data_IF_799755834857
#
_entry.id   IF_799755834857
#
_cell.length_a   1.000
_cell.length_b   1.000
_cell.length_c   1.000
_cell.angle_alpha   90.00
_cell.angle_beta   90.00
_cell.angle_gamma   90.00
#
_symmetry.space_group_name_H-M   'P 1'
#
loop_
_entity.id
_entity.type
_entity.pdbx_description
1 polymer ?
#
# COMPACT_ATOMS: atom_id res chain seq x y z
N UNK A 1 -2.74 2.94 13.86
CA UNK A 1 -2.94 1.81 13.04
C UNK A 1 -2.31 0.45 13.25
N UNK A 2 -2.89 -0.57 12.75
CA UNK A 2 -2.54 -1.76 12.84
C UNK A 2 -0.77 -2.51 13.12
N UNK A 3 -0.11 -2.86 13.81
CA UNK A 3 1.51 -3.09 13.64
C UNK A 3 1.11 -4.25 12.79
N UNK A 4 0.54 -4.90 12.29
CA UNK A 4 0.62 -6.03 11.46
C UNK A 4 -0.45 -5.85 9.93
N UNK A 5 -0.36 -5.79 9.24
CA UNK A 5 -0.40 -5.75 7.78
C UNK A 5 -0.56 -6.99 7.09
N UNK A 6 -1.41 -7.59 6.72
CA UNK A 6 -1.93 -8.85 5.34
C UNK A 6 -2.02 -7.92 4.37
N UNK A 7 -0.94 -8.28 3.62
CA UNK A 7 -1.01 -8.22 1.71
C UNK A 7 -1.54 -9.02 0.77
N UNK A 8 -1.69 -8.58 -0.07
CA UNK A 8 -2.52 -9.28 -1.22
C UNK A 8 -1.66 -9.33 -2.62
N UNK A 9 -0.52 -9.28 -2.65
CA UNK A 9 0.60 -9.49 -3.31
C UNK A 9 0.16 -11.09 -4.13
N UNK A 10 0.58 -12.10 -3.14
CA UNK A 10 0.98 -13.54 -3.30
C UNK A 10 -0.98 -14.24 -4.05
N UNK A 11 -1.96 -13.36 -4.07
CA UNK A 11 -2.93 -13.56 -4.32
C UNK A 11 -3.32 -13.07 -5.78
N UNK A 12 -2.81 -12.61 -6.73
CA UNK A 12 -2.70 -11.71 -7.88
C UNK A 12 -1.59 -12.06 -8.69
N UNK A 13 -0.49 -13.25 -8.05
CA UNK A 13 0.47 -13.55 -8.90
C UNK A 13 2.32 -12.71 -9.13
N UNK A 14 1.82 -11.22 -8.12
CA UNK A 14 2.71 -10.48 -7.84
C UNK A 14 4.14 -11.27 -7.12
N UNK A 15 5.04 -11.63 -8.25
CA UNK A 15 6.21 -12.15 -7.53
C UNK A 15 7.33 -11.51 -8.03
N UNK A 16 8.37 -10.83 -7.75
CA UNK A 16 9.24 -9.85 -8.06
C UNK A 16 10.95 -10.41 -8.59
N UNK A 17 10.71 -11.90 -8.56
CA UNK A 17 11.88 -12.71 -8.78
C UNK A 17 11.75 -13.95 -9.08
N UNK A 18 10.45 -14.18 -9.52
CA UNK A 18 10.39 -15.44 -10.02
C UNK A 18 8.59 -15.28 -10.67
N UNK A 19 8.73 -15.54 -11.90
CA UNK A 19 7.28 -15.80 -12.88
C UNK A 19 7.24 -17.25 -12.95
N UNK A 20 7.79 -18.00 -12.31
CA UNK A 20 7.14 -19.05 -12.27
C UNK A 20 5.92 -19.36 -10.68
N UNK A 21 7.08 -18.79 -9.68
CA UNK A 21 6.30 -18.77 -8.66
C UNK A 21 5.12 -17.54 -8.82
N UNK A 22 5.51 -16.78 -9.77
CA UNK A 22 3.91 -15.88 -9.75
C UNK A 22 2.97 -16.54 -10.54
N UNK A 23 3.49 -17.66 -11.49
CA UNK A 23 2.03 -18.16 -11.86
C UNK A 23 1.44 -19.71 -11.48
N UNK A 24 3.08 -20.18 -10.06
CA UNK A 24 2.19 -21.15 -9.44
C UNK A 24 0.90 -20.38 -8.52
N UNK A 25 1.32 -19.32 -7.78
CA UNK A 25 0.11 -18.69 -6.89
C UNK A 25 -0.58 -18.01 -7.99
N UNK A 26 -1.14 -17.77 -8.97
CA UNK A 26 -2.05 -17.18 -9.79
C UNK A 26 -3.17 -18.82 -10.45
N UNK A 27 -2.19 -19.79 -9.92
CA UNK A 27 -3.17 -21.28 -10.05
C UNK A 27 -3.83 -21.68 -8.81
N UNK A 28 -3.19 -21.25 -7.35
CA UNK A 28 -3.44 -21.34 -5.93
C UNK A 28 -4.94 -20.72 -5.81
N UNK A 29 -4.43 -19.26 -6.58
CA UNK A 29 -5.27 -18.33 -6.02
C UNK A 29 -6.74 -18.26 -7.39
N UNK A 30 -7.13 -19.13 -7.91
CA UNK A 30 -7.88 -18.38 -9.17
C UNK A 30 -9.26 -18.75 -9.08
N UNK A 31 -9.82 -18.72 -7.83
CA UNK A 31 -11.46 -18.07 -7.71
C UNK A 31 -11.12 -17.41 -5.94
N UNK A 32 -11.97 -16.31 -5.30
CA UNK A 32 -12.31 -15.82 -4.19
C UNK A 32 -12.62 -16.48 -2.84
N UNK A 33 -12.82 -17.62 -3.55
CA UNK A 33 -13.06 -18.79 -2.57
C UNK A 33 -11.40 -19.32 -1.74
N UNK A 34 -10.17 -19.62 -2.44
CA UNK A 34 -9.19 -19.98 -2.28
C UNK A 34 -8.19 -18.81 -1.56
N UNK A 35 -8.72 -17.34 -1.76
CA UNK A 35 -8.22 -15.97 -1.15
C UNK A 35 -9.01 -15.89 0.49
N UNK A 36 -10.04 -16.48 0.29
CA UNK A 36 -10.63 -16.33 1.57
C UNK A 36 -10.07 -17.17 2.67
N UNK A 37 -9.71 -17.96 2.23
CA UNK A 37 -9.53 -19.37 2.92
C UNK A 37 -8.09 -18.78 3.68
N UNK A 38 -7.57 -18.10 3.21
CA UNK A 38 -5.66 -17.52 3.57
C UNK A 38 -6.24 -16.23 4.16
N UNK A 39 -7.39 -15.33 3.84
CA UNK A 39 -7.49 -14.66 4.60
C UNK A 39 -8.26 -14.60 5.84
N UNK A 40 -8.90 -15.51 6.48
CA UNK A 40 -9.92 -15.78 7.09
C UNK A 40 -8.70 -16.53 8.24
N UNK A 41 -7.66 -17.21 7.27
CA UNK A 41 -6.26 -17.42 8.83
C UNK A 41 -5.29 -16.86 8.71
N UNK A 42 -5.44 -15.97 8.60
CA UNK A 42 -4.73 -14.33 8.58
C UNK A 42 -5.62 -13.40 9.99
N UNK A 43 -6.90 -13.45 9.69
CA UNK A 43 -7.78 -12.62 10.78
C UNK A 43 -7.96 -13.62 11.84
N UNK A 44 -8.18 -14.87 12.01
CA UNK A 44 -8.16 -15.91 13.13
C UNK A 44 -7.00 -15.77 14.00
N UNK A 45 -5.65 -15.95 13.08
CA UNK A 45 -4.41 -15.35 13.88
C UNK A 45 -4.22 -13.88 14.10
N UNK A 46 -5.46 -12.99 14.14
CA UNK A 46 -5.45 -11.79 15.18
C UNK A 46 -4.45 -10.71 14.24
N UNK A 47 -4.96 -10.76 12.38
CA UNK A 47 -4.42 -9.89 11.47
C UNK A 47 -5.96 -9.45 11.53
N UNK A 48 -6.24 -8.03 11.79
CA UNK A 48 -7.25 -7.83 10.67
C UNK A 48 -7.16 -6.67 9.63
N UNK A 49 -6.01 -6.33 9.48
CA UNK A 49 -6.11 -5.42 8.87
C UNK A 49 -5.37 -6.08 7.22
N UNK A 50 -6.21 -5.53 6.44
CA UNK A 50 -5.80 -6.09 4.80
C UNK A 50 -5.57 -5.05 3.86
N UNK A 51 -4.20 -5.17 3.77
CA UNK A 51 -3.53 -4.10 2.65
C UNK A 51 -3.97 -4.73 1.05
N UNK A 52 -4.22 -3.97 0.27
CA UNK A 52 -4.90 -4.89 -0.67
C UNK A 52 -5.17 -3.23 -1.93
N UNK A 53 -4.34 -4.19 -3.00
CA UNK A 53 -5.17 -3.54 -4.45
C UNK A 53 -6.59 -3.48 -4.54
N UNK A 54 -7.00 -2.74 -5.55
CA UNK A 54 -8.51 -2.70 -5.83
C UNK A 54 -9.44 -3.21 -7.02
N UNK A 55 -8.49 -4.51 -6.88
CA UNK A 55 -8.59 -5.59 -7.53
C UNK A 55 -9.90 -5.98 -7.76
N UNK A 56 -10.98 -6.22 -9.22
CA UNK A 56 -12.22 -6.97 -8.79
C UNK A 56 -12.86 -7.79 -8.04
N UNK A 57 -12.07 -8.95 -7.76
CA UNK A 57 -11.72 -9.58 -6.47
C UNK A 57 -11.51 -9.35 -5.21
N UNK A 58 -11.23 -8.42 -4.82
CA UNK A 58 -10.95 -7.69 -3.64
C UNK A 58 -12.32 -7.00 -3.40
N UNK A 59 -13.44 -6.71 -4.43
CA UNK A 59 -14.59 -5.98 -4.79
C UNK A 59 -15.49 -7.45 -3.89
N UNK A 60 -15.21 -8.95 -4.63
CA UNK A 60 -16.40 -9.80 -4.21
C UNK A 60 -15.87 -9.73 -2.20
N UNK A 61 -14.39 -9.87 -2.04
CA UNK A 61 -13.80 -10.43 -0.39
C UNK A 61 -14.85 -8.90 0.28
N UNK A 62 -14.73 -7.76 -0.09
CA UNK A 62 -15.48 -6.86 0.79
C UNK A 62 -17.15 -7.00 0.90
N UNK A 63 -17.81 -7.44 -0.02
CA UNK A 63 -18.82 -7.78 -0.32
C UNK A 63 -19.33 -9.41 0.78
N UNK A 64 -18.38 -10.14 0.84
CA UNK A 64 -18.01 -11.14 1.44
C UNK A 64 -17.83 -10.86 3.33
N UNK A 65 -17.17 -10.04 3.15
CA UNK A 65 -16.92 -9.67 4.50
C UNK A 65 -18.29 -8.62 5.49
N UNK A 66 -18.71 -7.90 4.46
CA UNK A 66 -19.58 -6.86 4.68
C UNK A 66 -20.95 -7.53 4.97
N UNK A 67 -21.06 -9.18 4.26
CA UNK A 67 -22.29 -9.79 4.77
C UNK A 67 -22.31 -10.79 6.15
N UNK A 68 -21.18 -10.74 6.45
CA UNK A 68 -20.68 -11.33 7.82
C UNK A 68 -20.23 -10.66 9.07
N UNK A 69 -20.81 -9.65 9.41
CA UNK A 69 -20.47 -8.99 10.35
C UNK A 69 -20.20 -8.98 11.59
N UNK A 70 -20.74 -10.38 11.71
CA UNK A 70 -20.56 -11.07 13.22
C UNK A 70 -19.64 -11.88 12.99
N UNK A 71 -18.97 -12.30 11.89
CA UNK A 71 -17.42 -12.91 11.97
C UNK A 71 -16.28 -12.06 11.54
N UNK A 72 -16.85 -10.50 11.18
CA UNK A 72 -15.78 -9.72 11.04
C UNK A 72 -16.12 -8.46 11.22
N UNK A 73 -16.08 -8.65 13.21
CA UNK A 73 -16.46 -6.98 13.55
C UNK A 73 -15.24 -6.21 13.69
N UNK A 74 -14.09 -6.26 13.39
CA UNK A 74 -13.20 -5.50 13.33
C UNK A 74 -11.75 -5.56 12.10
N UNK A 75 -12.64 -6.44 11.14
CA UNK A 75 -11.94 -6.15 9.86
C UNK A 75 -11.87 -4.75 9.17
N UNK A 76 -10.85 -5.06 8.35
CA UNK A 76 -10.34 -3.11 7.98
C UNK A 76 -9.89 -3.70 6.48
N UNK A 77 -9.92 -2.84 5.70
CA UNK A 77 -9.65 -2.39 4.21
C UNK A 77 -8.22 -1.51 4.36
N UNK A 78 -7.33 -1.71 4.00
CA UNK A 78 -6.51 -0.89 3.59
C UNK A 78 -6.18 -0.29 2.00
N UNK A 79 -7.20 0.20 1.14
CA UNK A 79 -7.07 0.22 -0.19
C UNK A 79 -5.84 0.89 -0.88
N UNK A 80 -5.33 0.49 -1.61
CA UNK A 80 -3.98 0.74 -2.85
C UNK A 80 -4.68 1.08 -3.96
N UNK A 81 -4.74 2.05 -4.52
CA UNK A 81 -5.06 2.57 -5.70
C UNK A 81 -4.39 4.11 -6.53
N UNK A 82 -4.90 4.51 -7.71
CA UNK A 82 -5.64 2.97 -8.24
C UNK A 82 -4.96 1.92 -8.83
N UNK A 83 -5.29 0.85 -9.08
CA UNK A 83 -5.32 -0.57 -9.48
C UNK A 83 -3.95 -0.43 -11.32
N UNK A 84 -2.78 -0.03 -11.18
CA UNK A 84 -2.12 0.09 -12.13
C UNK A 84 -2.71 -0.24 -13.65
N UNK A 85 -2.19 -1.72 -13.17
CA UNK A 85 -2.56 -2.57 -14.12
C UNK A 85 -3.94 -3.02 -15.16
N UNK A 86 -5.06 -2.46 -14.24
CA UNK A 86 -6.44 -1.96 -14.76
C UNK A 86 -6.24 -1.53 -15.41
N UNK A 87 -5.80 -0.14 -15.79
CA UNK A 87 -5.51 0.96 -16.37
C UNK A 87 -3.77 0.98 -17.84
N UNK A 88 -3.15 0.36 -17.00
CA UNK A 88 -2.14 0.55 -18.04
C UNK A 88 -2.69 -0.90 -19.52
N UNK A 89 -3.04 -1.83 -18.86
CA UNK A 89 -3.92 -2.76 -19.48
C UNK A 89 -4.85 -2.19 -20.72
N UNK A 90 -5.65 -1.21 -20.33
CA UNK A 90 -6.75 -0.73 -21.16
C UNK A 90 -5.82 0.62 -22.03
N UNK A 91 -4.99 1.28 -21.91
CA UNK A 91 -4.27 1.91 -22.32
C UNK A 91 -3.38 1.52 -23.45
N UNK A 92 -2.87 0.07 -23.08
CA UNK A 92 -2.50 -0.74 -24.28
C UNK A 92 -2.98 -1.39 -25.32
N UNK A 93 -4.15 -2.00 -25.09
CA UNK A 93 -5.36 -1.63 -25.72
C UNK A 93 -6.03 -0.99 -26.83
N UNK A 94 -6.32 0.52 -26.21
CA UNK A 94 -7.58 1.45 -26.63
C UNK A 94 -6.69 2.92 -26.80
N UNK A 95 -5.62 2.61 -26.14
CA UNK A 95 -4.71 4.61 -26.00
C UNK A 95 -5.50 4.88 -24.64
N UNK A 96 -4.60 5.95 -24.23
CA UNK A 96 -5.53 7.01 -23.11
C UNK A 96 -6.51 7.37 -23.05
N UNK A 97 -6.50 8.29 -23.83
CA UNK A 97 -8.12 8.77 -24.77
C UNK A 97 -9.14 7.96 -24.41
N UNK A 98 -9.35 6.65 -25.00
CA UNK A 98 -10.32 5.92 -24.46
C UNK A 98 -10.32 5.19 -23.50
N UNK A 99 -8.98 4.86 -22.77
CA UNK A 99 -8.95 4.79 -21.33
C UNK A 99 -10.09 5.74 -20.18
N UNK A 100 -9.28 6.85 -20.62
CA UNK A 100 -10.42 7.87 -19.65
C UNK A 100 -11.77 7.68 -20.26
N UNK A 101 -11.82 8.00 -20.97
CA UNK A 101 -13.32 7.46 -21.66
C UNK A 101 -13.87 6.70 -21.08
N UNK A 102 -13.73 5.01 -20.68
CA UNK A 102 -14.02 3.84 -20.61
C UNK A 102 -14.22 4.07 -18.61
N UNK A 103 -13.53 5.09 -18.04
CA UNK A 103 -13.57 4.97 -16.72
C UNK A 103 -14.00 6.34 -16.44
N UNK A 104 -14.08 7.32 -16.83
CA UNK A 104 -14.84 8.54 -16.21
C UNK A 104 -15.93 8.33 -17.25
N UNK A 105 -17.00 8.95 -15.38
CA UNK A 105 -18.11 9.41 -16.29
C UNK A 105 -18.70 10.45 -17.01
N UNK A 106 -19.52 10.03 -18.67
CA UNK A 106 -19.97 10.82 -19.14
C UNK A 106 -19.63 12.77 -19.04
N UNK A 107 -19.28 13.51 -19.51
CA UNK A 107 -18.97 14.93 -19.64
C UNK A 107 -17.55 15.32 -19.58
N UNK A 108 -17.28 14.97 -18.54
CA UNK A 108 -15.73 14.91 -18.03
C UNK A 108 -14.52 15.11 -19.74
N UNK A 109 -14.73 14.15 -20.30
CA UNK A 109 -14.37 13.42 -21.34
C UNK A 109 -14.19 14.62 -21.97
N UNK A 110 -15.43 14.69 -22.65
CA UNK A 110 -15.39 16.32 -23.72
C UNK A 110 -15.33 17.42 -23.01
N UNK A 111 -15.17 17.85 -22.00
CA UNK A 111 -14.12 18.74 -21.20
C UNK A 111 -12.54 18.80 -21.06
N UNK A 112 -11.90 17.47 -21.18
CA UNK A 112 -10.93 17.30 -21.21
C UNK A 112 -10.21 16.84 -22.54
N UNK A 113 -11.36 16.80 -23.99
CA UNK A 113 -10.79 17.59 -25.41
C UNK A 113 -11.35 18.48 -25.49
N UNK A 114 -11.86 19.56 -25.28
CA UNK A 114 -12.07 20.96 -25.74
C UNK A 114 -11.50 21.93 -24.63
N UNK A 115 -10.76 21.35 -23.79
CA UNK A 115 -9.89 22.63 -23.00
C UNK A 115 -8.58 22.42 -23.19
N UNK A 116 -7.91 23.50 -23.71
CA UNK A 116 -6.71 23.77 -24.02
C UNK A 116 -5.62 23.55 -22.58
N UNK A 117 -4.07 22.85 -22.93
CA UNK A 117 -3.46 22.58 -22.30
C UNK A 117 -2.95 23.43 -20.78
N UNK A 118 -3.59 24.39 -20.60
CA UNK A 118 -3.39 25.71 -19.52
C UNK A 118 -4.20 25.25 -18.35
N UNK A 119 -5.04 24.33 -18.50
CA UNK A 119 -6.04 23.92 -17.13
C UNK A 119 -6.07 22.68 -16.42
N UNK A 120 -4.58 22.41 -17.34
CA UNK A 120 -4.83 20.51 -17.07
C UNK A 120 -4.28 20.48 -15.87
N UNK A 121 -3.72 21.05 -14.75
CA UNK A 121 -3.55 20.42 -13.45
C UNK A 121 -4.71 20.56 -12.44
N UNK A 122 -5.89 21.52 -12.87
CA UNK A 122 -6.95 21.20 -11.78
C UNK A 122 -7.91 20.56 -12.64
N UNK A 123 -7.58 19.62 -13.86
CA UNK A 123 -8.51 19.10 -14.69
C UNK A 123 -8.10 17.21 -14.17
N UNK A 124 -6.29 17.60 -13.93
CA UNK A 124 -5.64 16.07 -13.28
C UNK A 124 -6.30 15.65 -11.77
N UNK A 125 -6.62 16.88 -11.38
CA UNK A 125 -6.72 16.59 -9.61
C UNK A 125 -8.24 16.19 -9.50
N UNK A 126 -8.98 16.85 -10.97
CA UNK A 126 -10.19 16.26 -10.67
C UNK A 126 -10.75 14.85 -11.07
N UNK A 127 -10.03 14.38 -11.80
CA UNK A 127 -9.43 12.76 -12.41
C UNK A 127 -9.67 12.55 -11.45
N UNK A 128 -8.33 12.78 -10.63
CA UNK A 128 -7.52 11.61 -9.44
C UNK A 128 -8.74 11.47 -8.62
N UNK A 129 -9.61 12.56 -8.15
CA UNK A 129 -10.40 12.56 -7.34
C UNK A 129 -11.52 11.42 -7.74
N UNK A 130 -12.60 11.54 -8.85
CA UNK A 130 -13.21 10.61 -9.42
C UNK A 130 -12.29 9.03 -9.74
N UNK A 131 -11.43 8.89 -9.64
CA UNK A 131 -10.55 8.00 -9.95
C UNK A 131 -10.90 7.10 -8.35
N UNK A 132 -10.18 8.12 -7.47
CA UNK A 132 -10.33 7.53 -6.19
C UNK A 132 -11.50 6.96 -5.87
N UNK A 133 -12.82 7.86 -6.15
CA UNK A 133 -14.26 7.67 -5.58
C UNK A 133 -14.56 6.60 -6.75
N UNK A 134 -14.15 6.25 -7.80
CA UNK A 134 -14.41 5.02 -8.31
C UNK A 134 -14.32 3.64 -7.52
N UNK A 135 -13.06 3.77 -7.24
CA UNK A 135 -12.30 2.53 -6.89
C UNK A 135 -12.47 1.91 -5.64
N UNK A 136 -13.47 3.11 -4.45
CA UNK A 136 -13.90 3.38 -3.23
C UNK A 136 -15.25 2.62 -3.17
N UNK A 137 -16.33 2.95 -4.06
CA UNK A 137 -17.24 2.24 -4.28
C UNK A 137 -17.41 0.74 -3.71
N UNK A 138 -16.43 -0.46 -4.11
CA UNK A 138 -16.31 -1.22 -3.86
C UNK A 138 -16.02 -1.86 -2.32
N UNK A 139 -15.79 -0.51 -1.52
CA UNK A 139 -15.35 -0.79 -0.34
C UNK A 139 -16.63 -0.23 0.83
N UNK A 140 -17.75 0.68 -0.18
CA UNK A 140 -18.83 1.28 0.47
C UNK A 140 -19.45 0.28 1.68
N UNK A 141 -19.50 0.75 2.93
CA UNK A 141 -20.36 -0.04 4.00
C UNK A 141 -18.93 -1.24 4.35
N UNK A 142 -17.68 -0.91 4.31
CA UNK A 142 -16.44 -1.78 5.41
C UNK A 142 -15.62 -0.63 6.06
N UNK A 143 -14.84 -1.04 6.73
CA UNK A 143 -13.59 -0.08 7.77
C UNK A 143 -12.43 0.26 6.92
N UNK A 144 -12.43 1.60 6.26
CA UNK A 144 -10.97 1.72 5.52
C UNK A 144 -10.39 2.74 6.43
N UNK A 145 -9.70 2.55 7.60
CA UNK A 145 -9.08 3.44 8.03
C UNK A 145 -8.26 4.29 7.48
N UNK A 146 -7.38 3.99 6.43
CA UNK A 146 -6.24 4.49 5.54
C UNK A 146 -6.74 3.88 4.27
N UNK A 147 -6.34 4.97 3.36
CA UNK A 147 -6.97 4.69 1.96
C UNK A 147 -5.12 5.11 1.31
N UNK A 148 -4.63 4.37 0.61
CA UNK A 148 -3.07 4.57 -0.06
C UNK A 148 -3.24 5.17 -1.62
N UNK A 149 -2.51 5.92 -2.17
CA UNK A 149 -1.78 6.05 -3.53
C UNK A 149 -1.04 4.91 -3.63
N UNK A 150 -0.77 4.32 -5.21
CA UNK A 150 -0.05 3.38 -5.23
C UNK A 150 1.54 4.11 -5.44
N UNK A 151 2.55 3.01 -5.14
CA UNK A 151 3.87 3.45 -5.72
C UNK A 151 4.16 3.97 -6.67
N UNK A 152 3.46 3.75 -8.04
CA UNK A 152 3.88 3.82 -9.21
C UNK A 152 2.88 4.93 -9.93
N UNK A 153 1.91 5.26 -9.05
CA UNK A 153 1.59 7.13 -8.90
C UNK A 153 2.17 8.13 -8.08
N UNK A 154 2.53 7.45 -7.06
CA UNK A 154 3.23 8.23 -6.23
C UNK A 154 4.82 8.60 -6.46
N UNK A 155 5.39 7.62 -7.37
CA UNK A 155 6.77 7.81 -7.72
C UNK A 155 7.14 8.66 -9.04
N UNK A 156 5.89 8.30 -10.06
CA UNK A 156 5.87 8.61 -11.05
C UNK A 156 5.65 10.59 -11.26
N UNK A 157 4.53 10.74 -10.21
CA UNK A 157 4.52 12.69 -9.59
C UNK A 157 5.35 13.08 -9.11
N UNK A 158 6.28 12.26 -8.43
CA UNK A 158 7.65 12.97 -7.37
C UNK A 158 8.78 13.08 -8.58
N UNK A 159 8.61 12.32 -9.93
CA UNK A 159 9.27 12.40 -10.71
C UNK A 159 8.84 14.01 -11.85
N UNK A 160 7.43 13.77 -12.03
CA UNK A 160 7.17 14.95 -12.70
C UNK A 160 7.08 16.28 -12.05
N UNK A 161 7.94 16.51 -10.46
CA UNK A 161 7.35 17.60 -9.81
C UNK A 161 5.81 17.83 -9.54
N UNK A 162 4.98 16.98 -9.30
CA UNK A 162 3.38 17.60 -9.29
C UNK A 162 3.14 16.20 -7.74
N UNK A 163 4.18 17.21 -6.61
CA UNK A 163 3.49 16.78 -5.59
C UNK A 163 2.24 16.97 -4.92
N UNK A 164 2.16 18.18 -5.58
CA UNK A 164 0.53 19.05 -4.92
C UNK A 164 -1.01 18.27 -5.46
N UNK A 165 -0.52 17.19 -6.75
CA UNK A 165 -1.66 16.16 -6.57
C UNK A 165 -1.64 15.43 -5.50
N UNK A 166 -0.53 14.96 -4.49
CA UNK A 166 -0.24 14.00 -3.99
C UNK A 166 -0.86 14.60 -2.42
N UNK A 167 -0.76 16.51 -2.01
CA UNK A 167 -1.74 17.38 -1.11
C UNK A 167 -2.91 16.95 -1.82
N UNK A 168 -3.52 17.23 -2.84
CA UNK A 168 -5.10 17.06 -3.39
C UNK A 168 -5.54 15.89 -2.92
N UNK A 169 -4.56 14.55 -3.44
CA UNK A 169 -5.09 13.52 -2.91
C UNK A 169 -5.54 13.31 -1.14
N UNK A 170 -4.37 14.00 -0.39
CA UNK A 170 -4.63 13.52 0.75
C UNK A 170 -5.62 14.69 1.34
N UNK A 171 -6.59 15.88 1.01
CA UNK A 171 -7.37 16.52 1.55
C UNK A 171 -8.69 15.92 1.08
N UNK A 172 -8.58 14.94 -0.50
CA UNK A 172 -9.73 14.49 -0.14
C UNK A 172 -10.21 13.74 -0.03
N UNK A 173 -9.12 12.56 0.33
CA UNK A 173 -9.36 10.83 1.57
C UNK A 173 -9.74 11.54 2.61
N UNK A 174 -9.38 12.34 3.49
CA UNK A 174 -9.58 13.54 4.52
C UNK A 174 -11.11 13.70 4.36
N UNK A 175 -11.35 14.63 3.75
CA UNK A 175 -12.92 15.56 3.49
C UNK A 175 -14.06 14.52 3.21
N UNK A 176 -13.93 13.45 2.25
CA UNK A 176 -14.97 12.51 1.69
C UNK A 176 -14.70 11.60 2.40
N UNK A 177 -13.89 10.86 2.72
CA UNK A 177 -14.07 9.35 3.39
C UNK A 177 -14.01 9.15 4.79
N UNK A 178 -13.00 10.96 5.60
CA UNK A 178 -12.95 10.61 6.89
C UNK A 178 -11.83 9.49 7.41
N UNK A 179 -11.21 9.34 5.96
CA UNK A 179 -9.98 8.54 6.56
C UNK A 179 -8.59 8.84 6.45
N UNK A 180 -7.47 8.35 7.08
CA UNK A 180 -6.68 8.90 6.69
C UNK A 180 -5.69 8.35 5.28
N UNK A 181 -4.96 9.44 4.55
CA UNK A 181 -4.27 9.41 3.58
C UNK A 181 -2.88 8.77 3.83
N UNK A 182 -2.56 7.76 2.74
CA UNK A 182 -1.19 6.94 3.05
C UNK A 182 -0.63 7.13 1.21
N UNK A 183 0.54 6.32 1.81
CA UNK A 183 1.29 6.97 0.16
C UNK A 183 2.32 5.78 -0.05
N UNK A 184 2.43 4.78 -0.87
CA UNK A 184 3.49 3.64 -1.24
C UNK A 184 4.21 4.58 -1.80
N UNK A 185 5.52 4.12 -1.61
CA UNK A 185 6.60 4.87 -2.52
C UNK A 185 8.32 3.82 -2.53
N UNK A 186 9.00 3.82 -3.55
CA UNK A 186 10.48 3.39 -3.79
C UNK A 186 11.13 4.54 -3.28
N UNK A 187 11.07 5.35 -2.65
CA UNK A 187 11.67 6.71 -2.51
C UNK A 187 11.17 7.76 -1.61
N UNK A 188 11.31 7.18 -0.18
CA UNK A 188 10.98 7.60 1.04
C UNK A 188 11.87 8.78 1.64
N UNK A 189 12.99 8.94 1.32
CA UNK A 189 13.23 10.02 1.64
C UNK A 189 13.23 11.43 0.44
N UNK A 190 13.09 11.21 -0.75
CA UNK A 190 11.97 12.14 -1.48
C UNK A 190 11.04 12.16 -1.43
N UNK A 191 10.05 11.33 -1.30
CA UNK A 191 8.87 11.27 -0.94
C UNK A 191 8.51 12.30 0.48
N UNK A 192 8.89 12.28 1.55
CA UNK A 192 8.37 12.75 3.38
C UNK A 192 9.48 13.92 2.95
N UNK A 193 10.45 14.68 2.19
CA UNK A 193 10.56 16.27 1.85
C UNK A 193 9.68 16.56 1.22
N UNK A 194 9.30 16.02 0.23
CA UNK A 194 8.27 16.41 -1.15
C UNK A 194 6.69 16.57 -0.55
N UNK A 195 6.18 15.64 0.41
CA UNK A 195 5.01 16.00 1.22
C UNK A 195 5.24 17.11 2.34
N UNK A 196 6.20 17.22 2.77
CA UNK A 196 6.74 18.79 3.73
C UNK A 196 6.48 19.66 2.96
N UNK A 197 7.14 19.91 2.15
CA UNK A 197 7.28 21.14 1.08
C UNK A 197 5.42 21.23 1.08
N UNK A 198 4.54 20.97 0.64
CA UNK A 198 3.33 20.76 0.32
C UNK A 198 2.15 20.94 1.60
N UNK A 199 3.01 20.67 2.22
CA UNK A 199 1.80 20.85 3.67
C UNK A 199 1.49 19.42 4.58
N UNK A 200 1.89 18.74 3.46
CA UNK A 200 1.54 17.39 4.09
C UNK A 200 2.30 16.68 5.21
N UNK A 201 2.22 16.99 6.65
CA UNK A 201 2.60 16.18 7.67
C UNK A 201 2.39 15.59 8.31
N UNK A 202 3.56 14.74 8.63
CA UNK A 202 3.49 13.29 9.52
C UNK A 202 2.76 12.06 8.47
N UNK A 203 2.48 12.33 7.38
CA UNK A 203 2.00 11.00 6.34
C UNK A 203 2.22 9.45 7.18
N UNK A 204 1.23 8.92 6.30
CA UNK A 204 1.32 7.49 6.55
C UNK A 204 2.00 6.68 4.95
N UNK A 205 3.25 6.38 5.06
CA UNK A 205 4.25 5.86 4.25
C UNK A 205 4.43 4.61 4.01
N UNK A 206 3.96 3.46 3.29
CA UNK A 206 4.46 2.67 3.41
C UNK A 206 5.62 2.46 2.31
N UNK A 207 6.50 1.80 2.57
CA UNK A 207 8.18 1.88 1.27
C UNK A 207 8.54 0.45 2.02
N UNK A 208 9.63 0.28 0.73
CA UNK A 208 10.60 -0.93 1.23
C UNK A 208 11.17 -0.62 1.97
N UNK A 209 11.34 -1.35 3.56
CA UNK A 209 12.26 -1.30 4.38
C UNK A 209 13.32 -3.06 4.63
N UNK A 210 14.23 -3.17 4.34
CA UNK A 210 15.11 -4.16 4.34
C UNK A 210 16.61 -4.21 4.63
N UNK A 211 17.10 -4.87 5.35
CA UNK A 211 18.61 -4.86 5.33
C UNK A 211 19.40 -4.43 4.50
N UNK A 212 19.14 -5.09 2.97
CA UNK A 212 20.17 -5.43 1.89
C UNK A 212 19.99 -3.64 0.85
N UNK A 213 18.80 -2.94 1.32
CA UNK A 213 18.70 -1.99 0.04
C UNK A 213 17.55 -1.97 -0.94
N UNK A 214 16.89 -3.33 -0.99
CA UNK A 214 16.52 -3.88 -2.18
C UNK A 214 15.28 -2.99 -2.25
N UNK A 215 15.02 -2.56 -3.87
CA UNK A 215 13.99 -1.28 -4.18
C UNK A 215 13.73 0.01 -2.89
N UNK A 216 15.01 0.10 -2.50
CA UNK A 216 15.12 1.44 -1.70
C UNK A 216 16.40 2.48 -2.21
N UNK A 217 15.42 3.40 -2.67
CA UNK A 217 15.78 4.63 -3.67
C UNK A 217 16.60 5.23 -2.51
N UNK A 218 17.92 6.07 -2.89
CA UNK A 218 18.76 6.76 -2.03
C UNK A 218 19.42 5.88 -1.01
N UNK A 219 19.10 4.32 -1.13
CA UNK A 219 19.89 3.15 -0.12
C UNK A 219 19.70 3.12 1.51
N UNK A 220 19.91 2.43 2.38
CA UNK A 220 19.38 1.82 3.44
C UNK A 220 19.40 3.49 4.83
N UNK A 221 20.68 4.09 4.34
CA UNK A 221 21.45 4.83 5.38
C UNK A 221 20.04 6.37 5.27
N UNK A 222 20.00 6.50 4.04
CA UNK A 222 19.18 7.48 4.21
C UNK A 222 17.52 7.10 4.29
N UNK A 223 17.26 5.96 4.17
CA UNK A 223 15.40 5.70 5.14
C UNK A 223 16.35 5.69 6.49
N UNK A 224 17.41 5.47 7.27
CA UNK A 224 17.51 5.51 8.35
C UNK A 224 17.29 7.05 9.21
N UNK A 225 17.74 7.55 8.40
CA UNK A 225 17.80 9.34 8.50
C UNK A 225 16.34 9.73 8.79
N UNK A 226 15.53 9.43 7.51
CA UNK A 226 14.40 9.59 8.02
C UNK A 226 13.34 9.23 8.53
N UNK A 227 13.48 7.80 9.07
CA UNK A 227 12.97 6.77 9.98
C UNK A 227 13.06 7.58 11.63
N UNK A 228 14.32 7.82 11.78
CA UNK A 228 14.71 8.85 12.80
C UNK A 228 13.72 10.01 13.09
N UNK A 229 14.14 10.46 12.04
CA UNK A 229 13.35 12.28 11.85
C UNK A 229 11.69 12.33 12.81
N UNK A 230 11.25 10.96 13.01
CA UNK A 230 10.23 11.03 12.87
C UNK A 230 9.28 11.83 12.00
N UNK A 231 9.79 12.20 11.04
CA UNK A 231 8.60 12.76 9.89
C UNK A 231 7.50 11.91 9.70
N UNK A 232 7.12 10.97 9.29
CA UNK A 232 6.40 10.18 8.76
C UNK A 232 6.25 8.95 9.84
N UNK A 233 5.03 8.28 9.35
CA UNK A 233 4.29 6.85 10.64
C UNK A 233 4.79 5.90 8.99
N UNK A 234 5.82 4.97 9.32
CA UNK A 234 6.35 4.38 8.51
C UNK A 234 5.45 2.75 8.34
N UNK A 235 5.34 2.47 7.47
CA UNK A 235 4.78 0.57 7.49
C UNK A 235 6.27 0.36 6.03
N UNK A 236 6.44 -0.80 6.88
CA UNK A 236 7.68 -1.16 6.20
C UNK A 236 6.85 -2.79 5.28
N UNK A 237 7.12 -2.84 3.77
CA UNK A 237 7.11 -3.59 2.71
C UNK A 237 8.06 -4.38 2.23
N UNK A 238 8.19 -5.58 1.63
CA UNK A 238 9.39 -5.95 0.94
C UNK A 238 10.19 -6.18 2.03
N UNK A 239 9.77 -6.49 3.16
CA UNK A 239 10.84 -6.78 4.54
C UNK A 239 11.89 -7.94 4.65
N UNK A 240 11.26 -9.15 3.60
CA UNK A 240 12.33 -9.81 2.96
C UNK A 240 13.18 -9.87 1.83
N UNK A 241 13.37 -8.68 1.65
CA UNK A 241 14.06 -8.61 -0.05
C UNK A 241 13.70 -9.44 -0.54
N UNK A 242 12.33 -9.94 -0.94
CA UNK A 242 11.87 -10.94 -2.49
C UNK A 242 12.52 -12.17 -1.83
N UNK A 243 12.76 -13.04 -0.51
CA UNK A 243 13.39 -13.73 0.16
C UNK A 243 14.66 -13.95 -0.15
N UNK A 244 15.73 -12.65 0.01
CA UNK A 244 16.96 -12.89 -0.57
C UNK A 244 17.49 -12.54 0.92
N UNK A 245 16.84 -12.30 2.15
CA UNK A 245 16.91 -12.30 3.49
C UNK A 245 15.98 -13.02 4.57
N UNK A 246 16.94 -13.79 5.09
CA UNK A 246 15.93 -14.95 5.77
C UNK A 246 15.08 -14.23 7.19
N UNK A 247 13.88 -14.61 7.46
CA UNK A 247 12.90 -14.35 7.70
C UNK A 247 13.01 -13.42 9.06
N UNK A 248 14.10 -14.43 10.57
CA UNK A 248 14.50 -14.53 11.61
C UNK A 248 14.98 -12.84 11.41
N UNK A 249 16.50 -12.85 10.46
CA UNK A 249 17.19 -11.80 10.57
C UNK A 249 16.38 -10.32 9.62
N UNK A 250 15.45 -10.47 8.84
CA UNK A 250 15.09 -9.67 8.30
C UNK A 250 13.92 -8.83 9.33
N UNK A 251 12.99 -9.71 9.95
CA UNK A 251 11.77 -9.22 11.14
C UNK A 251 12.95 -8.34 12.47
N UNK A 252 13.88 -9.19 12.72
CA UNK A 252 14.35 -8.89 14.06
C UNK A 252 15.42 -7.62 13.64
N UNK A 253 15.82 -6.86 11.95
CA UNK A 253 16.97 -6.13 11.76
C UNK A 253 15.59 -4.62 11.83
N UNK A 254 14.01 -5.28 10.97
CA UNK A 254 13.41 -4.38 10.61
C UNK A 254 12.54 -4.24 11.91
N UNK A 255 11.82 -4.33 12.77
CA UNK A 255 12.21 -4.07 14.16
C UNK A 255 12.74 -3.11 15.33
N UNK A 256 14.05 -3.75 14.82
CA UNK A 256 14.99 -2.90 15.37
C UNK A 256 15.22 -0.99 15.08
N UNK A 257 14.41 -0.87 13.46
CA UNK A 257 14.54 0.28 13.74
C UNK A 257 13.77 1.31 14.43
N UNK A 258 13.94 2.12 14.82
CA UNK A 258 13.24 3.69 14.86
C UNK A 258 12.20 4.00 13.89
N UNK A 259 11.27 4.16 14.22
CA UNK A 259 10.32 4.85 13.33
C UNK A 259 9.31 4.28 11.94
N UNK A 260 10.00 2.57 12.23
CA UNK A 260 8.87 1.67 12.09
C UNK A 260 7.63 1.55 12.73
N UNK A 261 6.31 1.94 11.84
CA UNK A 261 5.43 1.64 13.70
C UNK A 261 4.55 0.13 12.52
N UNK A 262 4.49 0.10 11.71
CA UNK A 262 4.06 -1.53 10.92
C UNK A 262 4.82 -1.90 10.21
N UNK A 263 4.54 -3.41 9.73
CA UNK A 263 4.89 -3.91 9.00
C UNK A 263 4.14 -4.89 7.76
N UNK A 264 3.31 -4.44 6.18
CA UNK A 264 2.95 -5.56 6.25
C UNK A 264 3.87 -6.51 5.44
N UNK A 265 3.20 -7.82 5.05
CA UNK A 265 3.95 -8.95 4.45
C UNK A 265 1.87 -9.63 4.13
N UNK A 266 2.86 -10.87 3.12
CA UNK A 266 1.98 -11.54 2.12
C UNK A 266 2.60 -13.00 2.40
N UNK A 267 1.80 -14.22 2.87
CA UNK A 267 1.70 -15.30 2.87
C UNK A 267 0.66 -15.96 2.19
N UNK A 268 0.99 -17.32 1.46
CA UNK A 268 -0.01 -17.88 1.01
C UNK A 268 -0.28 -19.41 1.65
N UNK A 269 0.05 -19.51 2.79
CA UNK A 269 -0.40 -20.52 3.94
C UNK A 269 -0.01 -20.42 5.49
N UNK A 270 -1.32 -20.96 6.16
CA UNK A 270 -1.59 -20.49 7.61
C UNK A 270 -0.24 -20.31 8.52
N UNK A 271 0.64 -21.60 8.36
CA UNK A 271 2.24 -22.06 8.68
C UNK A 271 2.49 -20.84 8.44
N UNK A 272 3.05 -20.22 7.36
CA UNK A 272 3.43 -19.13 7.06
C UNK A 272 3.23 -17.45 7.71
N UNK A 273 1.86 -17.70 7.71
CA UNK A 273 1.55 -16.27 8.52
C UNK A 273 1.48 -16.39 9.88
N UNK A 274 1.12 -17.25 10.66
CA UNK A 274 1.39 -17.86 11.80
C UNK A 274 2.98 -17.33 12.52
N UNK A 275 3.76 -17.92 11.85
CA UNK A 275 5.10 -17.89 12.20
C UNK A 275 6.15 -16.36 12.32
N UNK A 276 5.05 -15.95 10.69
CA UNK A 276 5.66 -14.65 10.61
C UNK A 276 5.33 -13.62 11.89
N UNK A 277 3.96 -13.82 11.53
CA UNK A 277 3.45 -12.92 13.08
C UNK A 277 3.66 -12.86 14.59
N UNK A 278 4.68 -14.22 14.93
CA UNK A 278 5.38 -14.06 15.59
C UNK A 278 6.57 -13.94 15.92
N UNK A 279 7.03 -13.73 15.13
CA UNK A 279 8.58 -13.58 14.68
C UNK A 279 8.44 -11.91 15.09
N UNK A 280 7.18 -11.25 14.05
CA UNK A 280 7.13 -9.50 14.72
C UNK A 280 7.01 -9.52 15.80
N UNK A 281 5.94 -10.00 16.51
CA UNK A 281 5.55 -10.17 17.94
C UNK A 281 6.73 -10.28 18.97
N UNK A 282 7.23 -10.84 18.74
CA UNK A 282 8.57 -11.45 19.59
C UNK A 282 9.45 -10.30 19.18
N UNK A 283 9.99 -9.53 18.27
CA UNK A 283 10.97 -8.44 17.72
C UNK A 283 10.74 -7.65 18.57
N UNK A 284 9.24 -7.03 18.56
CA UNK A 284 8.47 -5.55 18.72
C UNK A 284 8.59 -5.68 20.16
N UNK A 285 8.26 -7.08 21.36
CA UNK A 285 7.99 -7.26 22.63
C UNK A 285 9.36 -7.53 23.50
N UNK A 286 10.24 -7.74 22.95
CA UNK A 286 11.59 -7.78 23.23
C UNK A 286 12.00 -6.08 23.96
N UNK A 287 12.36 -5.81 24.70
CA UNK A 287 12.47 -4.13 25.24
C UNK A 287 13.89 -4.29 24.88
N UNK A 288 13.99 -3.04 24.31
CA UNK A 288 15.43 -2.51 23.16
C UNK A 288 16.24 -3.00 24.07
N UNK A 289 17.28 -3.17 23.69
CA UNK A 289 18.48 -3.66 25.04
C UNK A 289 19.17 -2.55 25.11
N UNK A 290 18.63 -1.94 26.14
CA UNK A 290 19.42 -0.17 26.74
C UNK A 290 20.82 -0.43 26.07
N UNK A 291 21.95 -0.05 25.40
CA UNK A 291 22.77 0.45 25.11
C UNK A 291 23.41 1.26 26.53
N UNK A 292 23.36 0.78 27.97
CA UNK A 292 23.48 1.65 29.01
C UNK A 292 25.33 1.33 28.59
N UNK A 293 25.90 2.41 28.43
CA UNK A 293 27.49 2.48 29.20
C UNK A 293 28.63 1.34 29.08
N UNK A 294 29.48 2.36 28.11
CA UNK A 294 30.41 1.87 27.95
C UNK A 294 31.54 3.21 28.09
N UNK A 295 31.22 4.30 28.91
CA UNK A 295 32.41 5.15 29.52
C UNK A 295 33.35 4.21 30.23
N UNK A 296 34.38 3.97 29.90
CA UNK A 296 35.94 4.16 30.42
C UNK A 296 36.96 4.28 29.46
#
# INVERSE_FOLDING_TARGET
MNRILFGDNQFFGVNHMSEEKARAQSMQFKDTAAVMRVLDGAYDAGIPAFMCTTHDRVGEIADLVRARPERYPDFQFYPCMPYAHKYANSVGEVGILETIKRFAPGGLVETLIKGAFSAATQDLDALMRMLVDAEMKRFAGTRTPVIFVQNVVTDLLLGLHMEEMLAGFAAHVRDRYQAQPGFITMNLPLLVDRLERVGVRQPIVCANINKIGFRMCGGVDAYREVLRSGRCQAIAMSVFASGAIRPEEAIEWVCGLEGVQSIVFGASSLGNIRRTKELIERAWGAEPISRAGGER
#
